data_IF_870176646063
#
_entry.id   IF_870176646063
#
_cell.length_a   1.000
_cell.length_b   1.000
_cell.length_c   1.000
_cell.angle_alpha   90.00
_cell.angle_beta   90.00
_cell.angle_gamma   90.00
#
_symmetry.space_group_name_H-M   'P 1'
#
loop_
_entity.id
_entity.type
_entity.pdbx_description
1 polymer ?
#
# COMPACT_ATOMS: atom_id res chain seq x y z
N UNK A 1 38.23 41.39 21.02
CA UNK A 1 38.37 39.59 21.25
C UNK A 1 37.05 38.88 21.41
N UNK A 2 35.71 38.57 20.86
CA UNK A 2 36.16 37.18 19.92
C UNK A 2 35.44 36.24 21.13
N UNK A 3 34.13 35.69 20.79
CA UNK A 3 33.82 33.89 20.99
C UNK A 3 34.83 33.12 21.78
N UNK A 4 33.69 32.67 22.84
CA UNK A 4 32.88 31.28 22.15
C UNK A 4 31.62 30.89 23.57
N UNK A 5 30.87 31.48 23.65
CA UNK A 5 29.45 31.34 24.49
C UNK A 5 28.47 30.46 23.25
N UNK A 6 29.10 29.32 23.17
CA UNK A 6 28.37 28.00 22.07
C UNK A 6 29.19 26.54 22.56
N UNK A 7 29.09 25.82 22.99
CA UNK A 7 29.21 24.48 23.59
C UNK A 7 28.15 23.95 24.19
N UNK A 8 27.19 24.44 23.85
CA UNK A 8 25.85 23.55 24.16
C UNK A 8 25.82 22.58 23.31
N UNK A 9 26.63 21.72 22.23
CA UNK A 9 26.24 21.03 21.11
C UNK A 9 25.18 20.27 20.89
N UNK A 10 24.10 20.95 20.14
CA UNK A 10 23.68 20.35 19.19
C UNK A 10 23.80 18.82 18.57
N UNK A 11 23.90 18.12 20.06
CA UNK A 11 23.36 16.44 20.16
C UNK A 11 21.74 16.86 20.70
N UNK A 12 20.65 17.79 20.35
CA UNK A 12 19.50 17.63 19.87
C UNK A 12 19.36 17.15 19.16
N UNK A 13 19.76 15.93 18.90
CA UNK A 13 18.45 15.20 17.56
C UNK A 13 17.75 15.70 16.55
N UNK A 14 18.92 15.66 15.62
CA UNK A 14 18.11 15.42 14.21
C UNK A 14 18.16 14.35 14.15
N UNK A 15 16.69 14.03 14.48
CA UNK A 15 16.12 12.84 14.51
C UNK A 15 15.77 13.41 12.98
N UNK A 16 16.26 13.28 11.90
CA UNK A 16 15.84 12.90 10.73
C UNK A 16 14.62 12.31 10.78
N UNK A 17 13.35 12.70 10.90
CA UNK A 17 12.47 11.96 10.69
C UNK A 17 11.91 12.27 9.56
N UNK A 18 12.72 11.52 8.87
CA UNK A 18 12.72 11.00 6.90
C UNK A 18 11.46 10.22 7.32
N UNK A 19 9.91 11.29 7.18
CA UNK A 19 8.90 10.89 7.40
C UNK A 19 9.01 9.45 6.44
N UNK A 20 8.66 8.28 7.53
CA UNK A 20 8.46 7.00 7.09
C UNK A 20 7.08 6.81 6.37
N UNK A 21 7.21 6.41 4.94
CA UNK A 21 5.94 6.29 4.29
C UNK A 21 5.17 5.43 5.31
N UNK A 22 3.89 5.19 5.21
CA UNK A 22 2.97 4.81 6.55
C UNK A 22 2.90 3.89 6.00
N UNK A 23 2.98 3.16 4.86
CA UNK A 23 2.84 2.16 4.10
C UNK A 23 4.27 2.26 2.65
N UNK A 24 4.68 0.50 2.88
CA UNK A 24 5.59 0.18 2.49
C UNK A 24 5.13 -0.36 0.82
N UNK A 25 6.24 -0.67 0.25
CA UNK A 25 5.95 -1.50 -1.30
C UNK A 25 5.11 -2.55 -1.19
N UNK A 26 4.38 -2.68 -2.19
CA UNK A 26 3.69 -3.80 -2.75
C UNK A 26 4.20 -4.72 -3.25
N UNK A 27 4.13 -5.91 -2.17
CA UNK A 27 4.74 -7.21 -2.78
C UNK A 27 3.71 -8.09 -3.32
N UNK A 28 4.15 -8.99 -4.88
CA UNK A 28 3.26 -10.03 -5.35
C UNK A 28 3.57 -11.31 -5.09
N UNK A 29 3.01 -11.91 -4.29
CA UNK A 29 3.20 -13.58 -4.01
C UNK A 29 2.58 -14.93 -4.32
N UNK A 30 2.64 -15.45 -5.46
CA UNK A 30 1.78 -16.47 -5.66
C UNK A 30 2.19 -17.99 -5.00
N UNK A 31 1.39 -18.88 -4.27
CA UNK A 31 1.34 -19.66 -3.42
C UNK A 31 0.86 -20.95 -3.66
N UNK A 32 0.52 -22.16 -3.98
CA UNK A 32 0.18 -23.06 -4.13
C UNK A 32 -1.02 -22.46 -4.60
N UNK A 33 -0.94 -21.69 -5.86
CA UNK A 33 -1.90 -21.93 -7.34
C UNK A 33 -2.88 -20.20 -6.98
N UNK A 34 -2.72 -20.11 -5.48
CA UNK A 34 -3.49 -18.93 -4.75
C UNK A 34 -2.51 -17.42 -5.76
N UNK A 35 -2.63 -16.45 -5.32
CA UNK A 35 -2.30 -15.07 -5.72
C UNK A 35 -2.70 -14.36 -4.28
N UNK A 36 -1.46 -13.79 -3.72
CA UNK A 36 -1.49 -12.83 -2.54
C UNK A 36 -0.87 -11.95 -2.76
N UNK A 37 -1.15 -10.57 -2.33
CA UNK A 37 -0.38 -9.37 -2.22
C UNK A 37 -0.05 -8.96 -0.89
N UNK A 38 1.18 -8.78 -0.17
CA UNK A 38 1.45 -8.10 0.79
C UNK A 38 1.62 -6.81 1.34
N UNK A 39 1.78 -6.21 2.14
CA UNK A 39 1.83 -4.59 2.02
C UNK A 39 2.52 -4.28 3.60
N UNK A 40 3.99 -4.18 3.77
CA UNK A 40 4.42 -3.45 4.79
C UNK A 40 3.83 -2.57 5.07
N UNK A 41 3.41 -2.04 6.27
CA UNK A 41 3.16 -0.71 7.16
C UNK A 41 4.79 -0.43 8.29
N UNK A 42 4.28 0.70 8.32
CA UNK A 42 5.40 1.76 9.84
C UNK A 42 3.94 2.81 10.09
N UNK A 43 2.85 2.17 10.50
CA UNK A 43 1.74 2.96 10.94
C UNK A 43 1.93 2.76 12.59
N UNK A 44 1.58 3.76 13.51
CA UNK A 44 1.75 3.84 15.05
C UNK A 44 0.04 3.57 15.30
N UNK A 45 -0.73 4.58 14.67
CA UNK A 45 -2.16 5.41 14.29
C UNK A 45 -3.16 3.71 14.43
N UNK A 46 -2.53 2.43 14.22
CA UNK A 46 -3.22 0.97 13.88
C UNK A 46 -3.80 0.60 12.79
N UNK A 47 -4.70 -0.11 12.49
CA UNK A 47 -4.95 -0.75 10.97
C UNK A 47 -6.52 -1.06 11.38
N UNK A 48 -7.85 -0.15 10.73
CA UNK A 48 -9.27 -0.29 11.35
C UNK A 48 -9.34 -1.34 10.29
N UNK A 49 -9.35 -0.62 9.00
CA UNK A 49 -9.78 -1.65 8.12
C UNK A 49 -8.92 -1.56 6.81
N UNK A 50 -8.72 -2.25 5.46
CA UNK A 50 -8.79 -2.16 4.89
C UNK A 50 -10.05 -2.27 3.15
N UNK A 51 -9.86 -1.83 2.33
CA UNK A 51 -10.54 -1.77 0.76
C UNK A 51 -9.80 -1.87 -0.58
N UNK A 52 -10.32 -2.53 -1.39
CA UNK A 52 -10.45 -2.34 -2.65
C UNK A 52 -10.66 -1.59 -3.61
N UNK A 53 -9.88 -0.50 -4.11
CA UNK A 53 -10.63 0.66 -4.71
C UNK A 53 -10.06 0.03 -6.15
N UNK A 54 -10.96 -0.08 -7.05
CA UNK A 54 -11.19 -0.46 -8.19
C UNK A 54 -11.65 0.82 -9.67
N UNK A 55 -10.56 1.33 -10.28
CA UNK A 55 -10.77 2.63 -11.35
C UNK A 55 -10.83 1.84 -12.10
N UNK A 56 -12.23 1.86 -13.20
CA UNK A 56 -12.57 1.14 -14.54
C UNK A 56 -12.98 2.85 -15.72
N UNK A 57 -12.53 2.37 -16.37
CA UNK A 57 -12.91 3.35 -18.00
C UNK A 57 -14.15 2.45 -18.07
N UNK A 58 -15.30 3.59 -18.46
CA UNK A 58 -16.31 3.28 -18.88
C UNK A 58 -16.69 4.22 -20.29
N UNK A 59 -16.69 3.87 -21.41
CA UNK A 59 -17.13 5.11 -22.65
C UNK A 59 -15.80 5.89 -22.06
N UNK A 60 -15.67 7.36 -21.98
CA UNK A 60 -14.74 8.29 -21.94
C UNK A 60 -14.56 8.60 -20.56
N UNK A 61 -15.76 7.97 -19.59
CA UNK A 61 -15.56 8.14 -18.11
C UNK A 61 -14.40 7.61 -17.35
N UNK A 62 -14.04 7.58 -16.05
CA UNK A 62 -13.48 6.69 -14.72
C UNK A 62 -13.89 6.43 -14.62
N UNK A 63 -14.51 5.49 -13.80
CA UNK A 63 -15.85 5.31 -13.09
C UNK A 63 -14.40 4.34 -12.06
N UNK A 64 -15.11 5.03 -10.31
CA UNK A 64 -14.24 4.26 -9.32
C UNK A 64 -14.96 3.25 -8.39
N UNK A 65 -15.15 2.40 -7.81
CA UNK A 65 -15.71 1.38 -6.96
C UNK A 65 -15.12 0.99 -6.17
N UNK A 66 -15.27 0.38 -4.86
CA UNK A 66 -14.58 0.25 -3.55
C UNK A 66 -15.35 -1.37 -3.09
N UNK A 67 -14.43 -2.08 -3.15
CA UNK A 67 -14.84 -3.58 -2.56
C UNK A 67 -14.03 -3.54 -1.50
N UNK A 68 -14.72 -5.34 -0.53
CA UNK A 68 -14.40 -5.16 0.61
C UNK A 68 -13.20 -6.37 0.33
N UNK A 69 -12.22 -6.71 0.82
CA UNK A 69 -11.33 -7.65 0.14
C UNK A 69 -10.61 -8.54 1.68
N UNK A 70 -10.54 -9.24 1.07
CA UNK A 70 -10.20 -10.58 2.38
C UNK A 70 -8.38 -10.47 3.02
N UNK A 71 -8.48 -10.18 4.41
CA UNK A 71 -6.65 -9.48 4.64
C UNK A 71 -6.86 -10.50 5.80
N UNK A 72 -5.77 -10.52 6.30
CA UNK A 72 -4.86 -10.45 7.51
C UNK A 72 -4.22 -9.66 8.26
N UNK A 73 -3.87 -9.32 9.13
CA UNK A 73 -3.03 -8.46 9.70
C UNK A 73 -2.25 -9.22 10.86
N UNK A 74 -0.63 -9.05 10.20
CA UNK A 74 0.50 -9.42 11.17
C UNK A 74 1.38 -8.18 11.97
N UNK A 75 1.12 -8.45 13.44
CA UNK A 75 1.31 -7.06 13.72
C UNK A 75 2.97 -7.03 14.12
N UNK A 76 3.47 -8.57 14.44
CA UNK A 76 4.93 -8.59 14.82
C UNK A 76 5.37 -8.34 13.82
N UNK A 77 5.09 -8.72 12.48
CA UNK A 77 5.87 -8.59 10.96
C UNK A 77 5.88 -7.46 10.34
N UNK A 78 4.65 -6.75 11.03
CA UNK A 78 4.11 -5.25 10.13
C UNK A 78 3.81 -5.56 8.47
N UNK A 79 3.07 -6.75 9.03
CA UNK A 79 2.87 -6.79 7.24
C UNK A 79 1.01 -7.16 7.01
N UNK A 80 0.70 -6.77 6.40
CA UNK A 80 -0.90 -7.11 5.66
C UNK A 80 -0.56 -8.22 4.66
N UNK A 81 -1.53 -9.30 4.58
CA UNK A 81 -2.00 -10.16 3.69
C UNK A 81 -2.98 -9.86 3.06
N UNK A 82 -3.26 -10.38 1.92
CA UNK A 82 -4.53 -9.99 0.92
C UNK A 82 -4.55 -10.81 0.30
N UNK A 83 -5.76 -11.69 0.40
CA UNK A 83 -6.06 -12.77 -0.92
C UNK A 83 -6.96 -11.84 -1.53
N UNK A 84 -6.13 -12.47 -3.03
CA UNK A 84 -6.72 -11.57 -4.48
C UNK A 84 -7.38 -12.66 -5.17
N UNK A 85 -7.85 -13.86 -4.73
CA UNK A 85 -8.18 -15.32 -5.25
C UNK A 85 -9.72 -14.94 -5.64
N UNK A 86 -10.61 -14.35 -4.77
CA UNK A 86 -11.69 -13.25 -4.95
C UNK A 86 -11.83 -12.36 -5.46
N UNK A 87 -10.83 -11.48 -5.52
CA UNK A 87 -10.94 -10.11 -6.53
C UNK A 87 -11.51 -10.56 -8.23
N UNK A 88 -12.39 -9.78 -8.20
CA UNK A 88 -12.62 -9.82 -9.94
C UNK A 88 -11.48 -9.13 -10.61
N UNK A 89 -10.84 -10.12 -12.20
CA UNK A 89 -9.96 -9.62 -12.80
C UNK A 89 -9.88 -8.91 -14.17
N UNK A 90 -9.92 -7.44 -14.22
CA UNK A 90 -10.33 -7.09 -15.17
C UNK A 90 -8.98 -6.13 -15.73
N UNK A 91 -8.89 -6.25 -17.40
CA UNK A 91 -7.97 -5.98 -17.58
C UNK A 91 -7.23 -4.52 -18.23
N UNK A 92 -8.92 -3.45 -18.28
CA UNK A 92 -8.90 -2.63 -18.59
C UNK A 92 -8.62 -1.49 -16.98
N UNK A 93 -8.88 -2.20 -15.63
CA UNK A 93 -8.89 -1.88 -14.82
C UNK A 93 -7.95 -1.49 -13.85
N UNK A 94 -7.32 -0.60 -13.25
CA UNK A 94 -7.01 -0.31 -11.92
C UNK A 94 -6.68 -0.26 -10.66
N UNK A 95 -6.12 -1.24 -9.89
CA UNK A 95 -6.48 -1.35 -8.60
C UNK A 95 -5.64 -1.22 -7.69
N UNK A 96 -6.12 -0.60 -6.09
CA UNK A 96 -5.43 -0.04 -5.15
C UNK A 96 -5.54 -0.10 -4.09
N UNK A 97 -5.03 -0.78 -3.01
CA UNK A 97 -5.16 -1.25 -2.05
C UNK A 97 -5.75 0.26 -0.70
N UNK A 98 -6.70 0.51 -0.29
CA UNK A 98 -6.83 1.76 0.84
C UNK A 98 -6.84 0.91 2.33
N UNK A 99 -5.83 1.79 2.95
CA UNK A 99 -5.62 1.12 4.10
C UNK A 99 -6.28 2.42 5.61
N UNK A 100 -7.09 1.95 5.79
CA UNK A 100 -7.95 2.64 6.96
C UNK A 100 -7.41 2.72 8.25
N UNK A 101 -7.32 3.70 8.83
CA UNK A 101 -6.74 3.43 10.44
C UNK A 101 -7.71 3.97 11.68
N UNK A 102 -7.91 3.75 12.80
CA UNK A 102 -8.49 4.29 14.19
C UNK A 102 -8.37 5.47 14.04
N UNK A 103 -7.77 6.34 13.94
CA UNK A 103 -7.89 7.66 13.77
C UNK A 103 -8.81 8.50 12.25
N UNK A 104 -9.12 7.41 11.67
CA UNK A 104 -9.62 8.14 10.34
C UNK A 104 -8.81 8.43 9.35
N UNK A 105 -7.57 8.30 8.98
CA UNK A 105 -6.60 8.25 8.64
C UNK A 105 -6.73 7.30 7.48
N UNK A 106 -6.69 8.05 5.91
CA UNK A 106 -7.05 7.12 4.94
C UNK A 106 -5.38 6.88 4.14
N UNK A 107 -4.77 5.41 4.01
CA UNK A 107 -3.47 5.81 3.13
C UNK A 107 -3.37 4.86 2.28
N UNK A 108 -3.14 5.46 0.91
CA UNK A 108 -3.35 4.68 -0.48
C UNK A 108 -2.06 3.67 -0.95
N UNK A 109 -2.20 2.80 -1.46
CA UNK A 109 -0.82 2.31 -2.17
C UNK A 109 -0.65 2.66 -3.78
N UNK A 110 0.37 2.45 -4.02
CA UNK A 110 0.68 2.28 -5.49
C UNK A 110 -0.31 1.38 -6.39
N UNK A 111 -1.10 2.09 -7.43
CA UNK A 111 -1.54 1.24 -7.86
C UNK A 111 -0.85 -0.20 -8.76
N UNK A 112 -2.20 -0.94 -9.31
CA UNK A 112 -1.55 -2.32 -9.63
C UNK A 112 -2.50 -2.63 -10.74
N UNK A 113 -2.10 -3.24 -11.40
CA UNK A 113 -3.22 -4.03 -12.68
C UNK A 113 -2.93 -5.54 -12.77
N UNK A 114 -4.28 -5.74 -13.36
CA UNK A 114 -4.18 -8.11 -13.68
C UNK A 114 -3.02 -7.76 -15.35
N UNK A 115 -2.27 -8.26 -15.36
CA UNK A 115 -1.51 -8.73 -16.50
C UNK A 115 -1.79 -10.02 -17.16
N UNK A 116 -2.43 -10.71 -18.24
CA UNK A 116 -2.58 -11.50 -18.40
C UNK A 116 -1.45 -12.02 -19.41
N UNK A 117 -0.86 -13.29 -19.23
CA UNK A 117 -0.07 -13.83 -19.48
C UNK A 117 0.35 -15.46 -19.48
N UNK A 118 0.58 -15.93 -20.60
CA UNK A 118 0.55 -17.70 -21.25
C UNK A 118 -0.69 -18.14 -20.43
N UNK A 119 -2.15 -17.52 -20.57
CA UNK A 119 -3.55 -18.41 -19.78
C UNK A 119 -3.28 -17.69 -18.31
N UNK A 120 -2.85 -17.13 -17.53
CA UNK A 120 -3.09 -16.98 -16.21
C UNK A 120 -2.68 -15.57 -16.22
N UNK A 121 -3.44 -15.02 -14.90
CA UNK A 121 -3.41 -13.27 -14.59
C UNK A 121 -2.71 -13.45 -13.43
N UNK A 122 -1.84 -12.52 -13.54
CA UNK A 122 -0.78 -12.12 -12.32
C UNK A 122 -0.48 -10.28 -12.39
N UNK A 123 -0.79 -9.63 -11.17
CA UNK A 123 -0.83 -8.54 -10.89
C UNK A 123 0.78 -7.92 -11.02
N UNK A 124 0.22 -6.96 -11.34
CA UNK A 124 1.97 -6.27 -11.84
C UNK A 124 1.46 -5.08 -11.21
N UNK A 125 2.47 -3.83 -10.81
CA UNK A 125 2.83 -2.85 -10.58
C UNK A 125 2.52 -2.08 -11.93
N UNK A 126 1.96 -0.73 -11.75
CA UNK A 126 2.03 0.02 -12.66
C UNK A 126 2.98 1.14 -12.29
N UNK A 127 4.23 1.15 -13.18
CA UNK A 127 4.68 2.10 -13.07
C UNK A 127 4.26 3.12 -13.88
N UNK A 128 3.49 4.12 -13.68
CA UNK A 128 3.54 5.44 -14.07
C UNK A 128 4.60 6.07 -14.52
N UNK A 129 5.24 6.74 -15.36
CA UNK A 129 6.20 7.44 -15.42
C UNK A 129 6.47 9.20 -14.40
#
# INVERSE_FOLDING_TARGET
MLLKKTVAGIYLFIMNVCAMTPLGDLQFLKKDGSCYLILPFYNKDGISGCELAIKSPVGDFIYTSFQPIDYDINFYTNRIFFNLDNVRKDKSSEYMVQVNTFNGKVFKTVPFVWKKRKGNFAPIKTNKP
#
